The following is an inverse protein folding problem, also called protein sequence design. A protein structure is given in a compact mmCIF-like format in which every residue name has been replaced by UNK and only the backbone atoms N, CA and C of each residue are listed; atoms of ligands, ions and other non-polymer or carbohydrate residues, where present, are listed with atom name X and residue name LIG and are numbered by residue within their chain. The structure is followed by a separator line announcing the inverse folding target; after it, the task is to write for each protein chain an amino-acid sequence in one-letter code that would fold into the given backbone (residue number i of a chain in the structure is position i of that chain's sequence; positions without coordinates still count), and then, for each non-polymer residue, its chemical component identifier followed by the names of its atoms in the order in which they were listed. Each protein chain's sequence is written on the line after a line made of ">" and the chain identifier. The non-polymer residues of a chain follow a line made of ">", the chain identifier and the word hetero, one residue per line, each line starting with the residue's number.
data_IF_796336177097
#
_entry.id   IF_796336177097
#
_cell.length_a   1.000
_cell.length_b   1.000
_cell.length_c   1.000
_cell.angle_alpha   90.00
_cell.angle_beta   90.00
_cell.angle_gamma   90.00
#
_symmetry.space_group_name_H-M   'P 1'
#
loop_
_entity.id
_entity.type
_entity.pdbx_description
1 polymer ?
#
# COMPACT_ATOMS: atom_id res chain seq x y z
N UNK A 1 -70.51 -17.56 9.97
CA UNK A 1 -69.33 -18.26 10.00
C UNK A 1 -68.14 -17.16 9.25
N UNK A 2 -67.11 -17.30 9.90
CA UNK A 2 -66.14 -15.84 10.05
C UNK A 2 -65.56 -15.50 8.52
N UNK A 3 -66.03 -14.15 8.40
CA UNK A 3 -64.60 -13.81 7.64
C UNK A 3 -63.56 -13.97 8.44
N UNK A 4 -62.35 -14.53 7.62
CA UNK A 4 -60.83 -13.77 7.90
C UNK A 4 -60.63 -12.72 7.46
N UNK A 5 -60.73 -11.77 7.77
CA UNK A 5 -59.79 -10.50 7.45
C UNK A 5 -58.25 -11.28 6.95
N UNK A 6 -57.59 -11.13 6.21
CA UNK A 6 -56.44 -11.31 6.25
C UNK A 6 -55.59 -9.72 6.18
N UNK A 7 -54.61 -9.16 6.71
CA UNK A 7 -54.57 -7.35 7.04
C UNK A 7 -53.20 -7.34 5.83
N UNK A 8 -53.59 -6.99 4.87
CA UNK A 8 -52.67 -5.59 4.19
C UNK A 8 -51.28 -5.96 4.04
N UNK A 9 -51.11 -6.89 2.97
CA UNK A 9 -49.81 -6.49 2.24
C UNK A 9 -49.59 -6.15 1.35
N UNK A 10 -50.52 -5.03 1.21
CA UNK A 10 -50.31 -3.74 0.06
C UNK A 10 -49.96 -2.61 -0.24
N UNK A 11 -49.11 -1.87 1.16
CA UNK A 11 -48.65 -0.70 1.49
C UNK A 11 -47.21 -0.47 1.58
N UNK A 12 -46.40 -1.16 1.45
CA UNK A 12 -45.26 -1.27 1.52
C UNK A 12 -43.79 -1.36 -0.06
N UNK A 13 -44.90 -1.85 -1.09
CA UNK A 13 -44.25 -2.27 -1.93
C UNK A 13 -43.47 -0.58 -3.44
N UNK A 14 -44.27 0.49 -3.26
CA UNK A 14 -43.92 1.71 -3.29
C UNK A 14 -42.91 2.18 -3.05
N UNK A 15 -42.29 2.32 -1.66
CA UNK A 15 -41.08 2.94 -0.95
C UNK A 15 -39.39 1.59 -1.38
N UNK A 16 -39.86 0.45 -1.52
CA UNK A 16 -39.10 -0.32 -1.32
C UNK A 16 -38.86 -0.26 -3.17
N UNK A 17 -39.62 -0.05 -4.41
CA UNK A 17 -39.28 0.25 -5.92
C UNK A 17 -38.81 1.33 -5.98
N UNK A 18 -38.63 2.91 -4.64
CA UNK A 18 -38.38 3.83 -4.75
C UNK A 18 -36.83 3.84 -4.25
N UNK A 19 -36.18 3.05 -3.55
CA UNK A 19 -34.62 2.42 -2.86
C UNK A 19 -34.36 2.09 -3.94
N UNK A 20 -35.02 0.64 -5.38
CA UNK A 20 -33.84 0.23 -6.31
C UNK A 20 -34.05 1.01 -7.11
N UNK A 21 -35.03 2.18 -7.21
CA UNK A 21 -34.75 3.10 -8.47
C UNK A 21 -33.52 4.07 -8.07
N UNK A 22 -33.23 4.44 -6.80
CA UNK A 22 -32.37 5.39 -6.09
C UNK A 22 -31.19 4.72 -6.66
N UNK A 23 -30.52 3.47 -5.65
CA UNK A 23 -29.63 2.54 -5.98
C UNK A 23 -29.21 2.47 -7.32
N UNK A 24 -29.93 2.03 -8.41
CA UNK A 24 -29.78 1.96 -9.90
C UNK A 24 -29.00 3.21 -10.23
N UNK A 25 -29.58 4.42 -10.20
CA UNK A 25 -29.60 5.88 -10.58
C UNK A 25 -28.29 6.47 -9.75
N UNK A 26 -28.14 5.84 -8.60
CA UNK A 26 -26.51 5.71 -7.84
C UNK A 26 -24.89 4.93 -8.75
N UNK A 27 -25.69 4.10 -9.30
CA UNK A 27 -24.87 2.92 -9.84
C UNK A 27 -24.93 4.11 -11.17
N UNK A 28 -25.37 4.13 -12.15
CA UNK A 28 -25.29 4.25 -13.52
C UNK A 28 -24.40 5.65 -13.00
N UNK A 29 -24.49 6.61 -12.20
CA UNK A 29 -23.68 7.96 -11.96
C UNK A 29 -22.02 7.38 -11.69
N UNK A 30 -22.20 6.21 -10.86
CA UNK A 30 -20.93 5.72 -10.18
C UNK A 30 -20.01 5.27 -11.97
N UNK A 31 -20.87 4.33 -12.30
CA UNK A 31 -20.55 3.59 -13.67
C UNK A 31 -20.05 4.90 -14.68
N UNK A 32 -20.81 5.92 -14.91
CA UNK A 32 -20.28 7.11 -15.53
C UNK A 32 -18.87 7.62 -15.22
N UNK A 33 -18.77 8.02 -13.85
CA UNK A 33 -17.60 8.49 -13.33
C UNK A 33 -17.03 7.65 -13.22
N UNK A 34 -16.73 6.59 -13.25
CA UNK A 34 -15.30 5.22 -13.75
C UNK A 34 -15.24 5.72 -14.97
N UNK A 35 -15.66 5.68 -15.46
CA UNK A 35 -15.73 5.69 -17.44
C UNK A 35 -15.00 6.95 -17.74
N UNK A 36 -15.31 7.95 -16.78
CA UNK A 36 -14.22 9.08 -16.76
C UNK A 36 -12.98 9.70 -16.45
N UNK A 37 -12.83 8.40 -15.63
CA UNK A 37 -12.02 8.69 -14.70
C UNK A 37 -10.57 8.20 -15.46
N UNK A 38 -11.08 6.76 -16.00
CA UNK A 38 -10.60 5.75 -16.89
C UNK A 38 -9.73 6.44 -18.06
N UNK A 39 -11.11 7.63 -18.71
CA UNK A 39 -10.48 8.07 -19.82
C UNK A 39 -9.62 9.10 -19.36
N UNK A 40 -9.62 9.91 -18.10
CA UNK A 40 -8.87 11.05 -18.03
C UNK A 40 -7.29 10.71 -17.90
N UNK A 41 -7.68 9.23 -16.82
CA UNK A 41 -6.07 8.47 -16.57
C UNK A 41 -5.51 8.41 -18.21
N UNK A 42 -6.05 7.54 -18.81
CA UNK A 42 -5.30 7.58 -20.12
C UNK A 42 -4.73 8.32 -20.52
N UNK A 43 -5.50 9.68 -20.95
CA UNK A 43 -4.89 10.72 -21.28
C UNK A 43 -4.13 11.67 -20.57
N UNK A 44 -3.60 11.03 -19.49
CA UNK A 44 -2.58 11.96 -18.36
C UNK A 44 -1.25 10.52 -18.71
N UNK A 45 -1.82 9.17 -18.91
CA UNK A 45 -0.55 8.61 -19.35
C UNK A 45 0.24 8.82 -20.61
N UNK A 46 -0.84 9.06 -21.84
CA UNK A 46 -0.15 9.52 -23.09
C UNK A 46 0.28 10.58 -22.80
N UNK A 47 0.28 11.71 -21.99
CA UNK A 47 0.77 12.83 -22.09
C UNK A 47 2.40 12.51 -21.44
N UNK A 48 2.09 11.90 -20.33
CA UNK A 48 3.38 11.24 -18.94
C UNK A 48 4.54 10.23 -20.34
N UNK A 49 4.20 9.90 -21.10
CA UNK A 49 4.67 8.98 -22.22
C UNK A 49 5.55 9.76 -23.19
N UNK A 50 4.72 11.05 -23.71
CA UNK A 50 5.02 11.79 -24.80
C UNK A 50 6.36 12.97 -23.90
N UNK A 51 6.09 13.70 -22.75
CA UNK A 51 6.96 13.70 -22.21
C UNK A 51 8.22 13.26 -21.69
N UNK A 52 8.16 11.91 -21.48
CA UNK A 52 8.94 11.15 -21.10
C UNK A 52 9.99 10.85 -22.85
N UNK A 53 9.45 10.87 -23.84
CA UNK A 53 10.43 11.02 -24.97
C UNK A 53 11.07 12.37 -25.34
N UNK A 54 10.49 12.78 -25.07
CA UNK A 54 11.00 14.57 -25.06
C UNK A 54 12.20 14.76 -24.63
N UNK A 55 11.72 14.20 -22.64
CA UNK A 55 12.85 14.10 -22.10
C UNK A 55 14.53 13.33 -22.59
N UNK A 56 13.92 12.29 -23.20
CA UNK A 56 15.25 11.62 -23.85
C UNK A 56 15.98 11.95 -24.37
N UNK A 57 15.42 12.80 -25.66
CA UNK A 57 15.69 13.43 -27.06
C UNK A 57 16.74 14.59 -26.24
N UNK A 58 15.78 15.67 -25.54
CA UNK A 58 16.49 16.48 -24.88
C UNK A 58 17.94 15.93 -23.48
N UNK A 59 17.97 14.68 -23.05
CA UNK A 59 18.92 14.54 -22.35
C UNK A 59 19.56 14.49 -23.15
N UNK A 60 20.45 13.89 -24.17
CA UNK A 60 21.31 13.56 -25.38
C UNK A 60 21.80 14.56 -25.80
N UNK A 61 20.94 15.96 -26.73
CA UNK A 61 21.43 16.66 -26.31
C UNK A 61 22.03 17.65 -25.46
N UNK A 62 21.62 17.80 -23.75
CA UNK A 62 22.27 18.44 -22.77
C UNK A 62 23.62 17.78 -22.53
N UNK A 63 23.38 16.59 -22.98
CA UNK A 63 24.40 15.71 -22.65
C UNK A 63 25.67 15.94 -23.45
N UNK A 64 25.58 16.00 -25.05
CA UNK A 64 26.66 15.98 -25.99
C UNK A 64 27.03 17.73 -25.66
N UNK A 65 26.74 18.63 -25.23
CA UNK A 65 26.65 19.65 -25.10
C UNK A 65 27.80 20.44 -23.42
N UNK A 66 27.14 19.45 -22.48
CA UNK A 66 28.05 19.35 -21.28
C UNK A 66 27.60 18.23 -20.22
N UNK A 67 29.01 17.83 -19.97
CA UNK A 67 28.65 16.55 -19.03
C UNK A 67 28.28 16.95 -17.84
N UNK A 68 27.47 16.48 -17.50
CA UNK A 68 26.86 16.57 -16.03
C UNK A 68 25.27 18.03 -16.07
N UNK A 69 25.46 18.39 -17.49
CA UNK A 69 24.72 19.55 -17.24
C UNK A 69 22.70 19.23 -17.21
N UNK A 70 22.67 18.07 -17.19
CA UNK A 70 21.46 17.42 -17.27
C UNK A 70 20.29 17.92 -15.55
N UNK A 71 20.74 17.79 -14.52
CA UNK A 71 20.09 18.25 -13.67
C UNK A 71 19.91 19.23 -13.59
N UNK A 72 20.91 20.62 -13.23
CA UNK A 72 20.64 22.01 -13.64
C UNK A 72 19.28 22.51 -14.57
N UNK A 73 19.42 21.90 -15.88
CA UNK A 73 19.01 21.99 -16.98
C UNK A 73 17.00 21.43 -16.62
N UNK A 74 17.05 20.89 -15.79
CA UNK A 74 16.17 20.10 -15.16
C UNK A 74 15.24 20.87 -14.45
N UNK A 75 16.07 21.33 -13.34
CA UNK A 75 15.45 21.79 -12.34
C UNK A 75 15.01 23.38 -12.46
N UNK A 76 15.50 23.93 -13.84
CA UNK A 76 15.37 25.46 -14.61
C UNK A 76 13.88 25.02 -15.40
N UNK A 77 14.21 23.68 -16.64
CA UNK A 77 13.28 23.83 -17.85
C UNK A 77 12.10 22.77 -17.21
N UNK A 78 11.89 22.15 -16.06
CA UNK A 78 10.74 21.29 -15.91
C UNK A 78 10.20 21.50 -14.63
N UNK A 79 9.25 21.38 -14.63
CA UNK A 79 7.82 21.93 -13.80
C UNK A 79 7.81 21.11 -12.22
N UNK A 80 7.98 19.50 -12.72
CA UNK A 80 8.26 18.33 -11.56
C UNK A 80 9.48 18.17 -11.29
N UNK A 81 9.29 16.95 -10.26
CA UNK A 81 10.87 16.58 -9.77
C UNK A 81 11.81 16.17 -10.31
N UNK A 82 13.20 15.86 -10.14
CA UNK A 82 13.41 15.08 -10.93
C UNK A 82 13.57 13.70 -11.29
N UNK A 83 12.69 13.12 -9.97
CA UNK A 83 12.51 11.51 -9.69
C UNK A 83 11.11 11.55 -10.71
N UNK A 84 10.08 12.08 -10.96
CA UNK A 84 9.40 12.21 -11.79
C UNK A 84 9.65 12.51 -12.98
N UNK A 85 10.44 13.21 -13.56
CA UNK A 85 11.19 13.32 -15.01
C UNK A 85 11.54 11.60 -15.51
N UNK A 86 12.37 11.36 -14.70
CA UNK A 86 12.85 9.81 -14.37
C UNK A 86 11.81 9.10 -14.80
N UNK A 87 11.29 9.03 -13.91
CA UNK A 87 9.46 7.93 -14.52
C UNK A 87 9.02 8.25 -15.38
N UNK A 88 8.53 9.36 -16.24
CA UNK A 88 8.50 9.29 -17.49
C UNK A 88 9.38 8.71 -18.40
N UNK A 89 10.74 9.42 -18.33
CA UNK A 89 11.39 8.70 -19.20
C UNK A 89 11.67 7.21 -19.02
N UNK A 90 11.37 6.68 -17.71
CA UNK A 90 11.11 5.30 -17.99
C UNK A 90 10.30 4.36 -18.78
N UNK A 91 8.85 4.83 -18.63
CA UNK A 91 7.62 4.47 -19.33
C UNK A 91 7.86 4.99 -20.49
N UNK A 92 8.28 5.90 -21.14
CA UNK A 92 8.98 5.69 -22.44
C UNK A 92 9.93 5.20 -23.42
N UNK A 93 10.43 4.48 -21.91
CA UNK A 93 11.53 3.83 -22.77
C UNK A 93 10.87 2.48 -22.83
N UNK A 94 9.98 1.89 -21.89
CA UNK A 94 9.42 0.33 -21.93
C UNK A 94 8.51 0.45 -22.62
N UNK A 95 7.75 1.15 -22.65
CA UNK A 95 6.40 1.04 -23.62
C UNK A 95 6.76 1.81 -25.05
N UNK A 96 6.94 0.86 -26.04
CA UNK A 96 7.12 1.53 -27.48
C UNK A 96 5.73 1.73 -28.16
N UNK A 97 4.37 1.39 -27.94
CA UNK A 97 2.64 1.44 -28.29
C UNK A 97 2.33 2.12 -27.44
N UNK A 98 2.17 3.32 -27.64
CA UNK A 98 0.96 4.40 -27.21
C UNK A 98 -0.33 3.34 -27.09
N UNK A 99 -1.43 2.65 -27.67
CA UNK A 99 -2.41 1.38 -27.88
C UNK A 99 -2.21 0.68 -26.90
N UNK A 100 -1.08 -0.03 -26.35
CA UNK A 100 -1.24 -0.59 -25.10
C UNK A 100 -1.42 0.56 -23.59
N UNK A 101 -0.76 1.19 -23.73
CA UNK A 101 -1.34 2.68 -22.73
C UNK A 101 -3.05 2.28 -22.56
N UNK A 102 -3.62 2.26 -23.50
CA UNK A 102 -5.31 2.22 -23.38
C UNK A 102 -5.83 1.19 -23.07
N UNK A 103 -5.24 0.18 -22.97
CA UNK A 103 -5.34 -1.11 -22.46
C UNK A 103 -5.23 -1.10 -21.09
N UNK A 104 -4.68 -0.66 -20.33
CA UNK A 104 -4.42 -0.51 -18.77
C UNK A 104 -5.27 -0.44 -17.42
N UNK A 105 -6.01 -1.20 -17.37
CA UNK A 105 -6.38 -0.99 -15.91
C UNK A 105 -5.84 0.31 -14.88
N UNK A 106 -6.50 0.64 -14.16
CA UNK A 106 -5.87 1.73 -13.25
C UNK A 106 -4.62 1.05 -12.62
N UNK A 107 -4.88 0.13 -11.84
CA UNK A 107 -3.60 -0.69 -11.05
C UNK A 107 -2.21 -0.97 -11.92
N UNK A 108 -2.36 -1.00 -13.19
CA UNK A 108 -1.34 -1.72 -14.32
C UNK A 108 -0.58 -0.30 -14.50
N UNK A 109 -1.06 0.60 -14.51
CA UNK A 109 -0.75 2.00 -15.07
C UNK A 109 -0.12 2.86 -14.12
N UNK A 110 -0.50 2.71 -12.38
CA UNK A 110 0.18 3.10 -11.27
C UNK A 110 1.66 2.21 -11.05
N UNK A 111 1.83 1.13 -11.42
CA UNK A 111 2.81 -0.18 -11.78
C UNK A 111 3.64 0.21 -12.45
N UNK A 112 3.06 0.55 -13.51
CA UNK A 112 4.43 0.66 -14.82
C UNK A 112 4.60 2.40 -14.53
N UNK A 113 4.11 3.25 -14.45
CA UNK A 113 4.70 4.81 -13.79
C UNK A 113 5.61 4.85 -12.64
N UNK A 114 5.56 3.40 -12.07
CA UNK A 114 5.94 3.83 -10.33
C UNK A 114 5.53 4.90 -9.65
N UNK A 115 4.36 5.30 -10.28
CA UNK A 115 3.58 6.69 -9.19
C UNK A 115 3.21 5.32 -8.16
N UNK A 116 3.45 5.38 -6.76
CA UNK A 116 2.66 4.68 -5.77
C UNK A 116 1.23 5.79 -5.75
N UNK A 117 0.37 4.90 -5.84
CA UNK A 117 -0.89 5.62 -5.69
C UNK A 117 -1.05 6.30 -4.53
N UNK A 118 -0.97 7.00 -4.36
CA UNK A 118 -0.60 8.68 -2.90
C UNK A 118 0.82 8.35 -2.78
N UNK A 119 0.97 9.74 -2.67
CA UNK A 119 1.93 10.19 -1.98
C UNK A 119 1.47 9.65 -0.46
N UNK A 120 1.55 8.81 -0.21
CA UNK A 120 1.47 8.81 1.39
C UNK A 120 2.21 9.84 2.11
N UNK A 121 1.23 10.54 2.32
CA UNK A 121 1.37 11.72 2.66
C UNK A 121 2.64 12.13 3.60
N UNK A 122 4.14 12.62 3.74
CA UNK A 122 4.73 12.62 4.54
C UNK A 122 4.13 12.74 5.69
N UNK A 123 4.32 11.24 6.42
CA UNK A 123 3.82 11.07 7.33
C UNK A 123 4.54 12.17 8.70
N UNK A 124 4.21 12.68 9.39
CA UNK A 124 4.69 13.46 10.25
C UNK A 124 5.24 12.59 11.09
N UNK A 125 6.24 12.43 11.43
CA UNK A 125 6.82 11.31 12.37
C UNK A 125 6.33 11.55 13.17
N UNK A 126 5.35 10.98 14.10
CA UNK A 126 5.09 11.11 15.18
C UNK A 126 5.85 10.19 15.96
N UNK A 127 6.73 10.97 17.15
CA UNK A 127 8.21 10.36 17.91
C UNK A 127 7.13 9.50 18.15
N UNK A 128 7.29 8.12 18.26
CA UNK A 128 7.57 6.58 18.83
C UNK A 128 8.76 6.86 20.18
N UNK A 129 8.18 7.07 21.08
CA UNK A 129 8.91 7.40 22.48
C UNK A 129 10.25 5.55 22.44
N UNK A 130 11.34 6.05 22.31
CA UNK A 130 11.97 4.48 22.00
C UNK A 130 11.52 3.75 23.49
N UNK A 131 11.21 2.11 22.92
CA UNK A 131 10.38 1.14 23.88
C UNK A 131 11.97 1.21 24.82
N UNK A 132 11.27 1.22 26.06
CA UNK A 132 12.18 0.76 27.28
C UNK A 132 13.20 0.28 27.46
N UNK A 133 14.35 -0.04 27.73
CA UNK A 133 15.63 -1.13 27.33
C UNK A 133 15.07 -2.40 27.99
N UNK A 134 13.62 -2.60 29.05
CA UNK A 134 13.34 -4.13 29.20
C UNK A 134 12.52 -4.55 28.36
N UNK A 135 11.92 -3.72 27.58
CA UNK A 135 11.18 -4.31 26.75
C UNK A 135 11.76 -4.89 25.21
N UNK A 136 12.49 -4.10 24.90
CA UNK A 136 13.48 -4.82 23.69
C UNK A 136 14.63 -5.90 24.66
N UNK A 137 15.18 -6.03 25.74
CA UNK A 137 15.46 -6.98 26.24
C UNK A 137 14.69 -8.56 25.67
N UNK A 138 13.31 -8.23 26.87
CA UNK A 138 12.76 -9.18 26.34
C UNK A 138 12.05 -9.86 25.02
N UNK A 139 11.94 -8.43 23.96
CA UNK A 139 11.67 -9.13 23.12
C UNK A 139 12.95 -10.10 22.50
N UNK A 140 13.86 -9.55 22.19
CA UNK A 140 15.27 -10.37 22.18
C UNK A 140 15.36 -11.91 22.56
N UNK A 141 14.95 -11.77 23.85
CA UNK A 141 15.21 -13.22 24.64
C UNK A 141 13.41 -14.14 23.86
N UNK A 142 12.86 -13.90 23.87
CA UNK A 142 11.92 -14.05 22.99
C UNK A 142 11.85 -14.65 21.51
N UNK A 143 12.93 -14.04 20.85
CA UNK A 143 13.10 -14.03 19.70
C UNK A 143 14.68 -15.06 19.73
N UNK A 144 15.44 -15.12 20.73
CA UNK A 144 16.73 -16.27 20.71
C UNK A 144 15.68 -17.62 21.61
N UNK A 145 14.91 -17.94 21.91
CA UNK A 145 14.26 -18.83 23.07
C UNK A 145 13.55 -19.45 21.47
N UNK A 146 13.58 -20.99 21.42
CA UNK A 146 12.86 -21.51 20.17
C UNK A 146 11.40 -21.03 20.63
N UNK A 147 10.34 -21.37 19.67
CA UNK A 147 9.33 -21.73 20.08
C UNK A 147 8.33 -23.23 20.55
N UNK A 148 7.56 -23.48 21.36
CA UNK A 148 7.44 -24.89 21.70
C UNK A 148 7.81 -26.07 21.11
N UNK A 149 6.67 -25.79 19.74
CA UNK A 149 7.25 -27.26 18.64
C UNK A 149 8.57 -27.01 18.19
N UNK A 150 9.48 -26.19 17.89
CA UNK A 150 11.43 -25.93 17.88
C UNK A 150 11.69 -26.24 19.04
N UNK A 151 11.16 -26.09 20.19
CA UNK A 151 11.96 -26.83 21.06
C UNK A 151 11.81 -28.38 21.48
N UNK A 152 10.62 -28.83 21.05
CA UNK A 152 10.47 -30.51 20.50
C UNK A 152 11.20 -31.10 19.61
N UNK A 153 12.02 -30.51 18.91
CA UNK A 153 12.38 -30.50 17.83
C UNK A 153 13.80 -31.17 18.29
N UNK A 154 14.40 -30.16 19.09
CA UNK A 154 15.92 -30.75 19.14
C UNK A 154 16.16 -31.42 20.25
N UNK A 155 17.62 -31.71 20.06
CA UNK A 155 18.38 -32.93 20.87
C UNK A 155 18.18 -33.48 22.40
N UNK A 156 18.05 -34.52 22.61
CA UNK A 156 17.33 -34.51 23.97
C UNK A 156 18.40 -33.42 25.03
N UNK A 157 19.88 -33.74 24.53
CA UNK A 157 20.94 -33.58 25.34
C UNK A 157 21.16 -31.71 25.37
N UNK A 158 20.94 -30.88 24.04
CA UNK A 158 20.62 -29.51 23.65
C UNK A 158 19.19 -29.22 24.94
N UNK A 159 18.00 -29.72 24.48
CA UNK A 159 16.65 -29.13 25.53
C UNK A 159 17.46 -29.25 27.01
N UNK A 160 17.92 -30.53 27.02
CA UNK A 160 18.14 -30.20 29.04
C UNK A 160 19.31 -29.03 29.70
N UNK A 161 20.20 -28.90 28.20
CA UNK A 161 20.85 -28.08 28.94
C UNK A 161 20.50 -26.20 29.12
N UNK A 162 19.46 -26.42 27.91
CA UNK A 162 19.11 -24.90 27.50
C UNK A 162 17.45 -24.81 28.81
N UNK A 163 16.93 -25.82 29.09
CA UNK A 163 16.63 -25.96 30.65
C UNK A 163 16.99 -25.75 32.12
N UNK A 164 18.64 -26.33 31.38
CA UNK A 164 19.59 -25.57 32.65
C UNK A 164 19.82 -24.14 32.83
N UNK A 165 20.35 -23.91 31.70
CA UNK A 165 20.74 -22.56 31.61
C UNK A 165 19.98 -21.37 32.13
N UNK A 166 18.32 -21.69 31.55
CA UNK A 166 17.09 -20.64 31.43
C UNK A 166 16.88 -20.90 33.04
N UNK A 167 16.82 -22.24 33.87
CA UNK A 167 16.44 -22.20 35.02
C UNK A 167 16.47 -20.98 36.07
N UNK A 168 17.45 -20.30 36.54
CA UNK A 168 17.28 -19.66 37.37
C UNK A 168 17.05 -18.19 36.81
N UNK A 169 16.83 -17.58 35.86
CA UNK A 169 15.94 -16.56 34.82
C UNK A 169 14.66 -16.98 35.10
N UNK A 170 13.60 -18.37 35.11
CA UNK A 170 12.55 -18.50 34.78
C UNK A 170 12.31 -18.43 37.07
N UNK A 171 13.33 -18.55 37.86
CA UNK A 171 12.81 -18.89 39.22
C UNK A 171 12.99 -17.48 39.87
N UNK A 172 13.70 -16.66 39.48
CA UNK A 172 13.78 -15.11 39.25
C UNK A 172 12.22 -14.40 39.03
N UNK A 173 12.16 -14.74 37.83
CA UNK A 173 10.82 -14.23 37.46
C UNK A 173 9.41 -14.85 37.71
N UNK A 174 9.42 -15.97 38.53
CA UNK A 174 8.15 -16.73 38.36
C UNK A 174 8.42 -15.92 40.17
N UNK A 175 9.52 -15.79 40.86
CA UNK A 175 9.32 -15.15 42.14
C UNK A 175 8.66 -13.77 42.27
N UNK A 176 8.81 -13.19 41.17
CA UNK A 176 8.41 -11.78 41.12
C UNK A 176 6.90 -11.87 40.43
N UNK A 177 6.08 -12.76 39.52
CA UNK A 177 4.79 -12.76 39.29
C UNK A 177 4.35 -13.61 40.35
N UNK A 178 4.59 -14.31 41.26
CA UNK A 178 3.80 -14.91 42.45
C UNK A 178 3.61 -13.87 43.80
N UNK A 179 4.63 -12.54 43.64
CA UNK A 179 4.95 -12.18 45.27
C UNK A 179 4.35 -10.42 44.72
N UNK A 180 3.42 -10.79 43.61
CA UNK A 180 2.77 -9.56 42.84
C UNK A 180 1.21 -9.91 42.92
N UNK A 181 0.61 -11.07 43.93
CA UNK A 181 -0.52 -11.33 44.00
C UNK A 181 -1.38 -10.84 45.16
N UNK A 182 -0.35 -10.67 46.33
CA UNK A 182 -1.23 -9.91 47.48
C UNK A 182 -0.94 -8.60 47.16
#
# INVERSE_FOLDING_TARGET
>A
MNSGDMPALSLAQPEHARCAREINALHTQVVERCRSCEKQLHGALIAAWQAGQLLREQKKHVLDLARGGWVPWLEQNFAASPRTAQRYMHLSRNVTDVSYLGTLSLRQAYMLLGLRAETKGRRERIPVPALPKYIRLSNRLLGAVPLPKEFSLLPAVQRDRMRQDLLPVWERLRAIFTSSSD
#
